data_IF_019574996501
#
_entry.id   IF_019574996501
#
_cell.length_a   1.000
_cell.length_b   1.000
_cell.length_c   1.000
_cell.angle_alpha   90.00
_cell.angle_beta   90.00
_cell.angle_gamma   90.00
#
_symmetry.space_group_name_H-M   'P 1'
#
loop_
_entity.id
_entity.type
_entity.pdbx_description
1 polymer ?
#
# COMPACT_ATOMS: atom_id res chain seq x y z
N UNK A 1 -11.23 19.10 -71.19
CA UNK A 1 -11.23 19.69 -69.70
C UNK A 1 -11.40 18.35 -68.76
N UNK A 2 -10.25 17.98 -68.36
CA UNK A 2 -10.12 16.94 -67.31
C UNK A 2 -10.25 17.69 -66.16
N UNK A 3 -11.24 17.43 -65.13
CA UNK A 3 -11.67 17.67 -63.59
C UNK A 3 -10.89 16.09 -62.87
N UNK A 4 -10.00 17.03 -61.98
CA UNK A 4 -9.35 15.96 -60.90
C UNK A 4 -10.09 16.18 -59.52
N UNK A 5 -10.81 14.95 -59.67
CA UNK A 5 -11.38 14.95 -57.77
C UNK A 5 -10.58 14.88 -57.11
N UNK A 6 -10.09 15.22 -56.22
CA UNK A 6 -9.01 15.09 -54.98
C UNK A 6 -10.13 14.68 -53.92
N UNK A 7 -9.83 13.18 -53.64
CA UNK A 7 -10.77 12.54 -52.25
C UNK A 7 -9.94 12.86 -50.86
N UNK A 8 -10.20 13.67 -50.30
CA UNK A 8 -9.76 13.75 -48.86
C UNK A 8 -9.99 12.43 -48.04
N UNK A 9 -9.20 11.65 -47.60
CA UNK A 9 -8.98 10.60 -46.98
C UNK A 9 -8.63 11.22 -45.39
N UNK A 10 -10.02 11.37 -44.31
CA UNK A 10 -10.18 12.15 -43.34
C UNK A 10 -9.35 10.46 -42.77
N UNK A 11 -8.38 10.53 -41.98
CA UNK A 11 -8.01 9.50 -41.10
C UNK A 11 -8.27 9.21 -39.70
N UNK A 12 -9.08 8.16 -39.31
CA UNK A 12 -10.01 8.27 -38.03
C UNK A 12 -8.74 7.88 -37.38
N UNK A 13 -8.61 8.82 -36.45
CA UNK A 13 -7.18 8.45 -34.77
C UNK A 13 -7.82 7.68 -34.27
N UNK A 14 -7.50 6.10 -34.26
CA UNK A 14 -7.86 5.51 -32.92
C UNK A 14 -7.19 5.74 -31.84
N UNK A 15 -7.99 6.83 -30.95
CA UNK A 15 -7.50 6.79 -29.66
C UNK A 15 -7.17 5.22 -28.86
N UNK A 16 -6.01 4.54 -28.82
CA UNK A 16 -5.73 3.79 -28.34
C UNK A 16 -6.35 4.11 -26.58
N UNK A 17 -7.08 3.19 -26.08
CA UNK A 17 -7.50 3.64 -24.58
C UNK A 17 -6.70 2.31 -24.17
N UNK A 18 -5.87 3.28 -23.19
CA UNK A 18 -4.68 2.63 -22.53
C UNK A 18 -5.82 1.79 -21.20
N UNK A 19 -5.62 0.38 -21.05
CA UNK A 19 -6.46 -0.22 -19.94
C UNK A 19 -5.35 -0.66 -18.74
N UNK A 20 -6.77 -0.52 -17.86
CA UNK A 20 -6.37 -0.41 -16.60
C UNK A 20 -5.63 -1.60 -16.35
N UNK A 21 -3.91 -1.94 -16.07
CA UNK A 21 -3.50 -3.44 -15.21
C UNK A 21 -3.38 -3.18 -13.92
N UNK A 22 -4.05 -4.47 -13.47
CA UNK A 22 -4.29 -5.28 -12.02
C UNK A 22 -2.86 -5.61 -12.00
N UNK A 23 -2.54 -5.98 -10.91
CA UNK A 23 -1.58 -6.66 -10.17
C UNK A 23 -1.86 -7.24 -8.65
N UNK A 24 -1.72 -8.46 -8.48
CA UNK A 24 -1.62 -8.84 -7.30
C UNK A 24 -0.35 -8.63 -6.06
N UNK A 25 -0.66 -8.60 -4.88
CA UNK A 25 0.42 -8.65 -4.14
C UNK A 25 1.04 -10.27 -4.45
N UNK A 26 2.52 -10.01 -4.28
CA UNK A 26 3.33 -11.56 -4.03
C UNK A 26 3.55 -11.37 -2.45
N UNK A 27 2.85 -12.59 -1.60
CA UNK A 27 2.60 -12.35 0.11
C UNK A 27 4.19 -13.10 0.37
N UNK A 28 5.08 -13.38 0.04
CA UNK A 28 6.54 -13.56 0.24
C UNK A 28 7.12 -11.90 0.29
N UNK A 29 7.25 -11.01 -0.59
CA UNK A 29 7.97 -9.86 -0.60
C UNK A 29 6.90 -8.87 -0.26
N UNK A 30 6.18 -9.03 0.05
CA UNK A 30 4.85 -7.97 0.87
C UNK A 30 5.22 -7.56 2.12
N UNK A 31 5.40 -7.02 2.99
CA UNK A 31 5.05 -6.53 4.05
C UNK A 31 5.17 -5.32 4.58
N UNK A 32 4.06 -4.91 5.58
CA UNK A 32 3.60 -3.77 6.19
C UNK A 32 4.59 -3.92 7.89
N UNK A 33 5.46 -2.73 7.96
CA UNK A 33 6.13 -3.06 9.15
C UNK A 33 5.64 -1.67 9.71
N UNK A 34 5.89 -1.83 11.23
CA UNK A 34 5.83 -0.56 11.88
C UNK A 34 6.95 -0.14 13.26
N UNK A 35 7.30 0.82 13.48
CA UNK A 35 8.26 1.04 14.65
C UNK A 35 7.80 2.15 14.97
N UNK A 36 8.18 1.98 16.68
CA UNK A 36 7.50 3.20 17.42
C UNK A 36 9.03 3.16 18.79
N UNK A 37 8.84 4.80 19.46
CA UNK A 37 10.12 4.37 20.23
C UNK A 37 9.49 3.67 21.42
N UNK A 38 10.33 3.21 22.18
CA UNK A 38 9.74 2.00 23.53
C UNK A 38 10.57 2.86 24.47
N UNK A 39 10.07 3.92 25.53
CA UNK A 39 10.83 4.44 26.33
C UNK A 39 12.15 5.36 26.56
N UNK A 40 11.85 5.64 25.30
CA UNK A 40 13.38 6.38 24.90
C UNK A 40 14.82 5.54 24.45
N UNK A 41 14.34 4.81 25.11
CA UNK A 41 15.80 3.54 25.13
C UNK A 41 16.05 3.05 23.72
N UNK A 42 15.08 2.65 22.72
CA UNK A 42 15.09 2.14 21.49
C UNK A 42 13.97 2.11 20.64
N UNK A 43 14.00 2.23 19.06
CA UNK A 43 12.79 1.84 18.28
C UNK A 43 13.07 0.25 18.09
N UNK A 44 11.56 -0.59 18.66
CA UNK A 44 11.22 -1.46 18.01
C UNK A 44 10.16 -1.23 17.16
N UNK A 45 10.95 -2.42 16.37
CA UNK A 45 10.24 -2.95 15.14
C UNK A 45 9.47 -4.12 14.94
N UNK A 46 7.77 -4.03 14.03
CA UNK A 46 7.03 -5.45 14.16
C UNK A 46 6.82 -5.11 12.68
N UNK A 47 6.25 -6.28 12.61
CA UNK A 47 5.19 -6.40 11.08
C UNK A 47 4.39 -7.28 11.28
N UNK A 48 3.63 -7.13 10.23
CA UNK A 48 2.44 -8.33 9.50
C UNK A 48 3.36 -8.94 8.50
N UNK A 49 3.10 -10.65 9.23
CA UNK A 49 3.17 -11.74 8.12
C UNK A 49 2.39 -11.65 6.63
N UNK A 50 0.91 -11.55 7.21
CA UNK A 50 -0.18 -11.70 6.25
C UNK A 50 -0.58 -10.35 5.34
N UNK A 51 -0.12 -10.07 4.24
CA UNK A 51 -0.41 -8.66 3.73
C UNK A 51 -0.94 -9.09 2.48
N UNK A 52 -2.11 -8.65 1.73
CA UNK A 52 -3.15 -8.86 0.92
C UNK A 52 -3.66 -8.16 -0.28
N UNK A 53 -3.28 -7.96 -1.01
CA UNK A 53 -4.01 -6.35 -1.74
C UNK A 53 -3.86 -6.31 -3.63
N UNK A 54 -4.20 -5.80 -4.15
CA UNK A 54 -4.21 -5.33 -5.32
C UNK A 54 -3.55 -4.15 -5.90
N UNK A 55 -2.55 -3.81 -6.48
CA UNK A 55 -2.20 -2.72 -7.64
C UNK A 55 -3.02 -2.57 -8.73
N UNK A 56 -3.98 -1.38 -9.14
CA UNK A 56 -4.39 -1.19 -10.32
C UNK A 56 -3.82 -0.24 -10.64
N UNK A 57 -2.81 0.37 -11.89
CA UNK A 57 -3.04 1.75 -12.72
C UNK A 57 -2.71 1.57 -14.09
N UNK A 58 -3.34 2.74 -14.49
CA UNK A 58 -3.33 3.47 -16.16
C UNK A 58 -2.23 3.90 -16.12
N UNK A 59 -0.92 3.73 -16.68
CA UNK A 59 0.66 4.53 -16.93
C UNK A 59 -0.10 6.14 -17.73
N UNK A 60 -0.53 5.35 -18.78
CA UNK A 60 -1.20 6.62 -19.88
C UNK A 60 -1.89 7.66 -19.23
N UNK A 61 -2.82 7.65 -18.51
CA UNK A 61 -3.96 8.22 -17.70
C UNK A 61 -3.41 8.80 -16.38
N UNK A 62 -1.83 8.41 -15.90
CA UNK A 62 -1.75 9.06 -14.96
C UNK A 62 -2.78 8.83 -13.48
N UNK A 63 -3.03 7.61 -13.49
CA UNK A 63 -4.25 6.91 -12.66
C UNK A 63 -3.70 5.62 -11.86
N UNK A 64 -4.13 5.24 -11.00
CA UNK A 64 -4.19 4.05 -9.70
C UNK A 64 -5.47 3.74 -9.17
N UNK A 65 -5.08 2.72 -8.39
CA UNK A 65 -5.59 2.77 -7.00
C UNK A 65 -4.76 1.32 -6.35
N UNK A 66 -4.77 1.08 -4.93
CA UNK A 66 -4.26 -0.08 -4.11
C UNK A 66 -5.46 -0.06 -3.19
N UNK A 67 -5.85 -0.95 -3.09
CA UNK A 67 -6.36 -2.03 -1.89
C UNK A 67 -5.69 -3.05 -1.37
N UNK A 68 -5.77 -2.61 0.47
CA UNK A 68 -4.75 -3.76 1.07
C UNK A 68 -5.86 -4.32 1.97
N UNK A 69 -5.29 -5.74 2.31
CA UNK A 69 -5.95 -6.00 3.53
C UNK A 69 -4.59 -6.82 4.24
N UNK A 70 -4.89 -6.42 5.77
CA UNK A 70 -3.87 -7.39 6.63
C UNK A 70 -4.34 -7.96 7.78
N UNK A 71 -3.89 -9.09 7.88
CA UNK A 71 -4.34 -9.69 8.67
C UNK A 71 -3.46 -9.64 10.22
N UNK A 72 -4.59 -9.07 10.94
CA UNK A 72 -3.75 -8.26 12.49
C UNK A 72 -3.20 -9.57 13.56
N UNK A 73 -3.88 -10.85 13.08
CA UNK A 73 -3.25 -11.74 13.80
C UNK A 73 -1.85 -12.23 13.46
N UNK A 74 -1.85 -11.72 12.61
CA UNK A 74 -0.37 -11.86 11.43
C UNK A 74 1.26 -11.57 12.19
N UNK A 75 0.51 -10.63 13.37
CA UNK A 75 1.53 -9.71 13.32
C UNK A 75 3.00 -10.50 14.31
N UNK A 76 3.75 -10.16 14.03
CA UNK A 76 5.15 -10.44 14.30
C UNK A 76 6.05 -9.47 14.69
N UNK A 77 6.68 -9.67 16.82
CA UNK A 77 7.75 -8.93 17.20
C UNK A 77 8.82 -9.03 17.19
N UNK A 78 9.59 -10.56 17.26
CA UNK A 78 10.30 -11.45 16.86
C UNK A 78 9.94 -12.05 18.37
N UNK A 79 8.95 -12.40 19.29
CA UNK A 79 9.53 -12.34 20.47
C UNK A 79 7.68 -13.21 20.67
N UNK A 80 7.19 -14.58 21.05
CA UNK A 80 6.00 -15.19 20.79
C UNK A 80 4.96 -14.45 22.15
N UNK A 81 5.94 -14.35 23.14
CA UNK A 81 5.03 -13.65 24.22
C UNK A 81 4.96 -11.84 24.16
N UNK A 82 5.47 -11.38 23.28
CA UNK A 82 4.96 -9.79 23.09
C UNK A 82 3.79 -9.99 21.55
N UNK A 83 4.12 -11.24 20.98
CA UNK A 83 3.03 -11.06 20.20
C UNK A 83 1.11 -11.23 20.75
N UNK A 84 1.35 -12.12 22.11
CA UNK A 84 0.32 -12.59 22.44
C UNK A 84 0.06 -11.31 23.07
N UNK A 85 0.93 -10.42 24.05
CA UNK A 85 0.60 -8.74 24.18
C UNK A 85 0.05 -7.76 23.81
N UNK A 86 0.41 -7.85 22.30
CA UNK A 86 0.25 -6.53 21.33
C UNK A 86 -1.14 -7.43 20.22
N UNK A 87 -1.65 -8.71 20.68
CA UNK A 87 -2.78 -8.54 19.87
C UNK A 87 -3.68 -8.88 21.07
N UNK A 88 -3.98 -8.23 22.43
CA UNK A 88 -4.83 -8.03 23.45
C UNK A 88 -5.74 -6.83 23.06
N UNK A 89 -6.57 -6.39 23.75
CA UNK A 89 -7.84 -5.43 24.04
C UNK A 89 -7.09 -4.08 23.48
N UNK A 90 -6.07 -3.81 24.55
CA UNK A 90 -5.35 -2.90 24.82
C UNK A 90 -4.27 -1.93 23.44
N UNK A 91 -4.85 -3.06 22.91
CA UNK A 91 -3.62 -2.78 21.40
C UNK A 91 -4.22 -3.38 20.05
N UNK A 92 -3.84 -4.38 19.30
CA UNK A 92 -4.51 -4.32 17.83
C UNK A 92 -6.28 -5.03 18.46
N UNK A 93 -6.67 -5.76 19.50
CA UNK A 93 -7.63 -6.57 19.86
C UNK A 93 -8.25 -7.31 18.67
N UNK A 94 -7.12 -7.85 18.07
CA UNK A 94 -7.28 -9.07 17.24
C UNK A 94 -8.35 -9.94 17.45
N UNK A 95 -8.88 -10.57 18.15
CA UNK A 95 -10.22 -10.97 18.61
C UNK A 95 -11.37 -10.22 18.35
N UNK A 96 -11.62 -9.37 18.20
CA UNK A 96 -12.95 -8.19 17.89
C UNK A 96 -12.30 -7.86 16.39
N UNK A 97 -10.87 -7.13 15.95
CA UNK A 97 -10.11 -6.80 14.74
C UNK A 97 -9.91 -7.40 14.25
N UNK A 98 -9.83 -8.27 13.37
CA UNK A 98 -9.01 -9.93 13.03
C UNK A 98 -8.13 -9.20 11.34
N UNK A 99 -9.04 -7.88 11.09
CA UNK A 99 -8.51 -7.25 9.49
C UNK A 99 -8.48 -5.91 9.81
N UNK A 100 -6.70 -5.19 9.30
CA UNK A 100 -6.76 -3.88 9.03
C UNK A 100 -7.25 -3.57 7.83
N UNK A 101 -7.50 -2.76 7.10
CA UNK A 101 -7.20 -2.12 5.49
C UNK A 101 -6.97 -1.12 5.78
N UNK A 102 -6.42 -1.05 4.12
CA UNK A 102 -5.78 0.32 3.51
C UNK A 102 -6.43 0.33 1.96
N UNK A 103 -7.29 1.76 1.76
CA UNK A 103 -7.96 1.88 0.85
C UNK A 103 -7.55 3.15 0.07
N UNK A 104 -6.78 3.27 -1.22
CA UNK A 104 -6.77 4.59 -1.77
C UNK A 104 -7.80 5.34 -2.21
N UNK A 105 -8.15 6.95 -1.92
CA UNK A 105 -8.86 7.32 -2.60
C UNK A 105 -8.19 8.26 -3.99
N UNK A 106 -6.58 8.30 -3.51
CA UNK A 106 -6.07 8.81 -5.20
C UNK A 106 -4.28 8.46 -5.33
N UNK A 107 -3.96 8.21 -6.01
CA UNK A 107 -2.60 7.86 -6.25
C UNK A 107 -1.89 9.50 -7.01
N UNK A 108 -0.72 10.15 -6.98
CA UNK A 108 0.04 11.03 -7.21
C UNK A 108 1.02 10.97 -8.08
N UNK A 109 1.40 11.21 -9.11
CA UNK A 109 2.59 10.70 -9.98
C UNK A 109 2.74 11.80 -10.76
N UNK A 110 4.21 11.91 -10.67
CA UNK A 110 5.60 12.73 -11.14
C UNK A 110 6.41 12.14 -12.23
N UNK A 111 6.38 12.41 -13.22
CA UNK A 111 7.23 12.14 -14.99
C UNK A 111 6.48 10.22 -14.90
N UNK A 112 5.08 9.70 -14.75
CA UNK A 112 4.57 8.67 -14.72
C UNK A 112 4.68 7.81 -13.63
N UNK A 113 5.70 8.41 -12.60
CA UNK A 113 6.24 7.53 -11.17
C UNK A 113 5.50 7.75 -10.28
N UNK A 114 4.59 6.98 -9.79
CA UNK A 114 3.61 7.00 -7.91
C UNK A 114 4.71 7.80 -7.50
N UNK A 115 4.53 8.90 -6.67
CA UNK A 115 5.31 9.41 -5.43
C UNK A 115 4.32 9.83 -4.20
N UNK A 116 3.35 9.65 -4.23
CA UNK A 116 2.10 9.20 -2.99
C UNK A 116 0.53 8.54 -3.04
N UNK A 117 0.41 8.24 -2.54
CA UNK A 117 -1.04 7.90 -2.39
C UNK A 117 -1.69 8.16 -1.27
N UNK A 118 -3.24 8.80 -1.43
CA UNK A 118 -3.61 9.30 -0.42
C UNK A 118 -4.80 8.18 -0.32
N UNK A 119 -5.57 8.03 0.99
CA UNK A 119 -5.89 6.47 1.30
C UNK A 119 -6.25 7.24 2.79
N UNK A 120 -7.48 5.83 2.95
CA UNK A 120 -7.87 5.54 4.42
C UNK A 120 -7.25 4.47 5.27
N UNK A 121 -6.92 4.22 6.14
CA UNK A 121 -6.61 3.14 7.05
C UNK A 121 -7.79 3.38 7.71
N UNK A 122 -8.14 1.90 7.91
CA UNK A 122 -9.00 1.24 9.01
C UNK A 122 -8.22 0.09 10.10
N UNK A 123 -7.95 0.74 11.08
CA UNK A 123 -7.55 0.03 12.19
C UNK A 123 -8.00 -0.15 13.41
N UNK A 124 -8.22 -0.89 14.29
CA UNK A 124 -9.56 -1.75 15.06
C UNK A 124 -10.47 -0.85 15.20
N UNK A 125 -11.05 -0.80 14.08
CA UNK A 125 -12.54 0.03 14.06
C UNK A 125 -12.52 1.19 13.92
N UNK A 126 -11.50 2.17 13.68
CA UNK A 126 -11.48 3.17 13.54
C UNK A 126 -11.12 3.73 12.17
N UNK A 127 -11.16 4.12 10.79
CA UNK A 127 -11.01 5.18 9.47
C UNK A 127 -10.30 6.32 10.15
N UNK A 128 -8.85 6.52 9.00
CA UNK A 128 -8.78 7.90 9.17
C UNK A 128 -7.43 8.08 8.15
N UNK A 129 -7.45 8.60 7.48
CA UNK A 129 -6.84 9.09 6.20
C UNK A 129 -5.28 9.08 6.14
N UNK A 130 -4.65 8.54 5.57
CA UNK A 130 -3.31 8.46 5.49
C UNK A 130 -2.85 8.72 4.38
N UNK A 131 -1.80 9.49 4.51
CA UNK A 131 -0.51 9.26 2.80
C UNK A 131 0.18 8.55 3.15
N UNK A 132 0.61 7.69 2.03
CA UNK A 132 1.58 6.87 1.85
C UNK A 132 2.55 7.93 1.06
N UNK A 133 3.72 8.15 1.36
CA UNK A 133 5.13 8.38 0.54
C UNK A 133 5.76 7.60 0.01
N UNK A 134 5.55 7.41 -1.41
CA UNK A 134 6.57 6.34 -1.90
C UNK A 134 7.78 6.96 -2.25
N UNK A 135 8.47 5.67 -2.01
CA UNK A 135 10.68 6.47 -2.19
C UNK A 135 10.94 5.54 -3.25
N UNK A 136 10.27 4.36 -3.43
CA UNK A 136 10.29 3.70 -4.84
C UNK A 136 10.01 3.00 -5.62
N UNK A 137 9.42 2.91 -6.84
CA UNK A 137 8.99 2.26 -7.59
C UNK A 137 9.80 1.78 -8.71
N UNK A 138 9.18 0.42 -9.10
CA UNK A 138 9.90 -0.12 -10.30
C UNK A 138 9.10 -1.33 -11.39
N UNK A 139 8.99 -1.08 -12.26
CA UNK A 139 8.33 -2.35 -12.81
C UNK A 139 9.38 -2.97 -14.01
N UNK A 140 9.35 -4.48 -14.34
CA UNK A 140 9.50 -4.98 -15.30
C UNK A 140 9.35 -6.62 -15.29
N UNK A 141 9.54 -7.07 -16.14
CA UNK A 141 9.13 -8.79 -16.44
C UNK A 141 9.72 -9.64 -15.41
N UNK A 142 8.66 -10.24 -14.96
CA UNK A 142 9.71 -11.36 -13.52
C UNK A 142 10.54 -12.39 -14.70
N UNK A 143 11.50 -12.19 -13.87
CA UNK A 143 12.18 -13.53 -14.09
C UNK A 143 11.94 -14.64 -14.58
N UNK A 144 11.32 -15.70 -13.50
CA UNK A 144 10.96 -16.48 -13.23
C UNK A 144 9.53 -16.70 -13.45
N UNK A 145 8.63 -15.45 -13.62
CA UNK A 145 7.16 -15.94 -13.60
C UNK A 145 6.53 -15.57 -15.27
N UNK A 146 7.90 -14.93 -15.79
CA UNK A 146 7.22 -14.53 -17.18
C UNK A 146 6.25 -13.81 -17.09
N UNK A 147 5.61 -12.83 -16.13
CA UNK A 147 4.78 -12.37 -16.52
C UNK A 147 5.25 -10.67 -15.69
N UNK A 148 4.46 -9.47 -16.01
CA UNK A 148 4.83 -8.42 -16.00
C UNK A 148 4.75 -8.06 -13.83
N UNK A 149 5.80 -7.39 -13.36
CA UNK A 149 5.44 -7.13 -11.86
C UNK A 149 6.04 -5.84 -11.58
N UNK A 150 5.40 -5.31 -10.89
CA UNK A 150 6.18 -4.41 -9.78
C UNK A 150 6.41 -4.39 -8.57
N UNK A 151 7.05 -3.46 -7.95
CA UNK A 151 7.44 -3.27 -7.19
C UNK A 151 7.56 -2.03 -6.45
N UNK A 152 7.52 -1.31 -4.96
CA UNK A 152 7.02 -0.27 -4.30
C UNK A 152 7.52 -0.39 -2.99
N UNK A 153 8.28 1.14 -2.16
CA UNK A 153 8.34 1.00 -1.40
C UNK A 153 7.96 2.39 -0.62
N UNK A 154 7.07 2.00 0.72
CA UNK A 154 6.79 3.07 1.11
C UNK A 154 6.79 3.48 2.46
N UNK A 155 6.31 5.12 2.62
CA UNK A 155 6.16 5.02 4.51
C UNK A 155 4.87 5.82 4.89
N UNK A 156 4.75 5.55 5.97
CA UNK A 156 4.05 6.44 5.99
C UNK A 156 4.06 6.98 8.13
N UNK A 157 3.09 7.96 8.72
CA UNK A 157 3.44 8.37 10.18
C UNK A 157 1.79 8.29 10.28
N UNK A 158 1.49 7.40 11.41
CA UNK A 158 0.17 7.36 12.32
C UNK A 158 0.31 7.69 13.96
N UNK A 159 -0.58 7.82 14.36
CA UNK A 159 -0.62 7.60 16.31
C UNK A 159 -1.42 6.80 16.22
N UNK A 160 -1.12 6.30 17.53
CA UNK A 160 -1.70 5.18 18.14
C UNK A 160 -2.84 5.57 18.92
N UNK A 161 -2.95 6.70 19.47
CA UNK A 161 -4.23 6.82 20.21
C UNK A 161 -4.90 7.56 19.23
N UNK A 162 -5.15 7.53 17.78
CA UNK A 162 -6.26 8.15 16.47
C UNK A 162 -6.68 6.65 16.34
N UNK A 163 -5.98 5.24 16.91
CA UNK A 163 -6.76 4.04 16.30
C UNK A 163 -7.30 3.52 17.95
N UNK A 164 -7.20 4.37 19.05
CA UNK A 164 -7.50 3.44 20.24
C UNK A 164 -6.45 2.56 20.67
N UNK A 165 -5.09 2.97 20.46
CA UNK A 165 -4.08 2.08 20.90
C UNK A 165 -3.31 2.82 21.43
N UNK A 166 -3.53 3.98 22.24
CA UNK A 166 -2.57 4.60 23.40
C UNK A 166 -2.76 4.47 24.55
N UNK A 167 -2.71 3.24 24.99
CA UNK A 167 -2.15 2.38 26.44
C UNK A 167 -0.57 2.88 26.50
N UNK A 168 -0.15 3.14 27.57
CA UNK A 168 1.40 3.54 27.63
C UNK A 168 1.91 4.73 27.22
N UNK A 169 0.98 5.17 26.41
CA UNK A 169 1.65 7.03 26.09
C UNK A 169 1.85 7.94 26.72
N UNK A 170 2.63 8.59 26.89
CA UNK A 170 4.14 9.23 25.84
C UNK A 170 5.28 7.38 25.77
N UNK A 171 4.95 7.14 27.37
CA UNK A 171 6.09 6.11 27.77
C UNK A 171 5.92 5.54 26.24
N UNK A 172 5.17 4.93 25.69
CA UNK A 172 5.55 3.95 24.43
C UNK A 172 5.17 4.91 23.56
N UNK A 173 6.07 5.01 22.69
CA UNK A 173 5.54 6.15 21.91
C UNK A 173 4.11 6.34 20.83
N UNK A 174 3.67 7.11 20.96
CA UNK A 174 2.34 7.12 20.12
C UNK A 174 2.66 7.68 18.56
N UNK A 175 3.33 8.08 18.68
CA UNK A 175 4.12 8.25 16.53
C UNK A 175 4.48 6.92 16.59
N UNK A 176 3.82 6.17 15.03
CA UNK A 176 4.30 5.04 14.68
C UNK A 176 4.77 5.23 13.14
N UNK A 177 5.90 5.04 12.87
CA UNK A 177 6.43 5.00 11.52
C UNK A 177 6.00 3.70 10.63
N UNK A 178 5.06 3.98 9.79
CA UNK A 178 5.17 3.06 9.12
C UNK A 178 5.42 2.83 8.13
N UNK A 179 6.76 1.69 7.49
CA UNK A 179 7.54 1.32 6.45
C UNK A 179 6.94 -0.19 5.71
N UNK A 180 6.62 -0.18 4.23
CA UNK A 180 5.63 -0.96 3.55
C UNK A 180 6.84 -1.45 2.66
N UNK A 181 6.91 -2.50 2.24
CA UNK A 181 7.84 -3.24 0.86
C UNK A 181 6.71 -3.65 0.40
N UNK A 182 6.24 -4.02 -1.11
CA UNK A 182 5.13 -4.50 -1.88
C UNK A 182 5.84 -4.90 -3.05
N UNK A 183 5.80 -6.43 -3.77
CA UNK A 183 5.80 -6.89 -5.01
C UNK A 183 4.26 -7.21 -5.58
N UNK A 184 4.01 -6.59 -6.65
CA UNK A 184 2.65 -7.36 -7.08
C UNK A 184 2.66 -7.67 -8.47
N UNK A 185 2.61 -8.98 -9.05
CA UNK A 185 2.63 -9.16 -10.08
C UNK A 185 0.85 -9.35 -10.95
N UNK A 186 1.53 -9.17 -12.04
CA UNK A 186 -0.16 -9.03 -13.12
C UNK A 186 -0.55 -9.91 -13.09
N UNK A 187 -1.84 -10.06 -13.51
CA UNK A 187 -3.38 -10.79 -13.34
C UNK A 187 -3.25 -11.46 -14.68
#
# INVERSE_FOLDING_TARGET
MRRIAIGLLAGLSLSAVAATETYNFEPNHTYARFGYSHLGYSTQISRFNKVRGTLSFDKAAGTGSVDVTIDTKSVDTGSDLFNQHIQGEDYLDTAKFGTATYKSSKVHFKDGVPTSVDGELTLKGVTHPVTLTVSHFYCMPHPMLKKDACGADATAQVKRTDFNMGKNAPYVGDEVTISIAVEAVKE
#
